data_IF_110267206903
#
_entry.id   IF_110267206903
#
_cell.length_a   1.000
_cell.length_b   1.000
_cell.length_c   1.000
_cell.angle_alpha   90.00
_cell.angle_beta   90.00
_cell.angle_gamma   90.00
#
_symmetry.space_group_name_H-M   'P 1'
#
loop_
_entity.id
_entity.type
_entity.pdbx_description
1 polymer ?
#
# COMPACT_ATOMS: atom_id res chain seq x y z
N UNK A 1 58.61 75.58 112.73
CA UNK A 1 57.35 75.24 111.81
C UNK A 1 57.05 76.75 111.71
N UNK A 2 57.46 77.76 110.95
CA UNK A 2 57.36 79.18 110.61
C UNK A 2 55.71 78.67 109.71
N UNK A 3 54.62 79.38 109.89
CA UNK A 3 53.76 79.43 108.99
C UNK A 3 53.73 80.69 108.47
N UNK A 4 53.86 80.59 106.85
CA UNK A 4 53.59 81.79 105.60
C UNK A 4 51.75 81.37 105.55
N UNK A 5 51.73 82.71 105.44
CA UNK A 5 50.41 82.78 104.56
C UNK A 5 50.42 83.78 103.78
N UNK A 6 49.76 82.64 102.34
CA UNK A 6 49.75 83.39 101.33
C UNK A 6 48.23 83.59 101.07
N UNK A 7 48.58 84.94 100.05
CA UNK A 7 47.64 85.94 100.04
C UNK A 7 46.84 85.89 98.75
N UNK A 8 47.79 86.16 97.10
CA UNK A 8 47.66 86.03 95.99
C UNK A 8 48.66 84.37 95.84
N UNK A 9 48.10 84.44 94.16
CA UNK A 9 48.51 83.24 93.68
C UNK A 9 50.26 83.00 93.40
N UNK A 10 50.11 85.15 92.89
CA UNK A 10 51.53 84.88 92.54
C UNK A 10 52.60 84.95 93.50
N UNK A 11 52.10 85.20 94.90
CA UNK A 11 52.72 84.77 95.96
C UNK A 11 53.36 83.59 96.29
N UNK A 12 52.74 82.62 95.71
CA UNK A 12 53.04 81.10 95.81
C UNK A 12 53.92 80.73 94.87
N UNK A 13 53.68 81.37 93.63
CA UNK A 13 54.65 81.27 92.31
C UNK A 13 56.04 81.58 92.92
N UNK A 14 56.36 82.33 93.55
CA UNK A 14 57.48 83.30 93.53
C UNK A 14 57.98 82.15 94.90
N UNK A 15 57.29 82.08 95.65
CA UNK A 15 58.17 81.12 96.69
C UNK A 15 58.56 79.66 96.65
N UNK A 16 58.03 79.35 95.51
CA UNK A 16 57.61 77.83 95.00
C UNK A 16 59.24 78.14 93.61
N UNK A 17 59.34 78.83 93.35
CA UNK A 17 60.46 79.32 92.36
C UNK A 17 61.82 79.66 93.39
N UNK A 18 61.72 80.50 94.50
CA UNK A 18 62.81 80.16 95.14
C UNK A 18 63.25 78.96 96.60
N UNK A 19 62.34 78.30 96.77
CA UNK A 19 62.36 77.08 97.39
C UNK A 19 62.00 75.59 96.05
N UNK A 20 63.01 75.57 95.66
CA UNK A 20 62.89 74.04 94.53
C UNK A 20 62.30 73.03 95.57
N UNK A 21 62.78 72.37 96.57
CA UNK A 21 61.94 71.27 97.48
C UNK A 21 60.71 71.36 97.92
N UNK A 22 60.02 72.45 98.04
CA UNK A 22 58.61 72.63 98.16
C UNK A 22 57.92 72.45 97.00
N UNK A 23 58.62 73.12 95.61
CA UNK A 23 58.07 72.60 94.76
C UNK A 23 57.90 70.92 93.93
N UNK A 24 58.84 70.66 94.24
CA UNK A 24 59.11 68.95 94.09
C UNK A 24 57.70 68.26 94.91
N UNK A 25 57.49 68.94 96.20
CA UNK A 25 56.65 68.30 97.27
C UNK A 25 55.36 68.35 96.60
N UNK A 26 55.22 69.94 96.28
CA UNK A 26 53.91 70.00 95.40
C UNK A 26 53.71 69.51 94.61
N UNK A 27 54.47 69.17 93.51
CA UNK A 27 54.55 68.67 92.72
C UNK A 27 54.25 67.34 92.53
N UNK A 28 54.62 66.36 94.00
CA UNK A 28 54.43 64.93 94.47
C UNK A 28 53.11 65.10 95.02
N UNK A 29 52.50 65.79 95.47
CA UNK A 29 51.17 65.67 96.23
C UNK A 29 49.74 66.34 95.03
N UNK A 30 50.50 67.31 93.93
CA UNK A 30 49.08 67.53 92.91
C UNK A 30 49.47 66.89 92.35
N UNK A 31 50.67 66.50 91.21
CA UNK A 31 50.91 65.41 90.13
C UNK A 31 50.91 63.98 90.67
N UNK A 32 49.98 63.51 91.17
CA UNK A 32 49.94 61.78 91.78
C UNK A 32 49.99 61.24 89.90
N UNK A 33 51.13 59.38 90.24
CA UNK A 33 50.73 59.22 89.46
C UNK A 33 50.31 58.80 88.76
N UNK A 34 49.09 58.72 88.81
CA UNK A 34 47.83 58.63 88.17
C UNK A 34 47.85 59.62 86.87
N UNK A 35 47.54 60.91 87.78
CA UNK A 35 47.64 61.79 86.16
C UNK A 35 48.64 62.18 85.44
N UNK A 36 50.47 61.45 86.00
CA UNK A 36 51.37 61.55 85.01
C UNK A 36 51.16 60.22 84.30
N UNK A 37 50.12 59.31 84.72
CA UNK A 37 49.77 58.70 83.62
C UNK A 37 48.97 58.70 82.13
N UNK A 38 48.24 59.25 82.74
CA UNK A 38 46.44 60.15 81.74
C UNK A 38 47.19 60.19 80.53
N UNK A 39 47.72 60.75 80.37
CA UNK A 39 48.33 60.61 78.43
C UNK A 39 49.09 59.87 77.73
N UNK A 40 49.48 58.76 78.54
CA UNK A 40 49.91 57.64 77.98
C UNK A 40 48.78 56.80 77.86
N UNK A 41 47.44 56.64 78.48
CA UNK A 41 46.39 55.83 78.85
C UNK A 41 45.32 56.37 77.67
N UNK A 42 45.14 57.89 77.48
CA UNK A 42 44.79 58.70 76.59
C UNK A 42 45.35 58.34 75.09
N UNK A 43 47.04 58.16 74.80
CA UNK A 43 47.33 57.77 73.49
C UNK A 43 46.75 56.17 72.93
N UNK A 44 47.06 55.28 74.49
CA UNK A 44 46.41 54.05 74.18
C UNK A 44 45.15 53.48 73.53
N UNK A 45 44.14 54.86 74.11
CA UNK A 45 42.79 54.82 73.71
C UNK A 45 42.69 55.26 72.57
N UNK A 46 43.44 56.55 72.39
CA UNK A 46 43.27 57.11 70.45
C UNK A 46 44.14 55.84 69.67
N UNK A 47 44.91 55.07 69.94
CA UNK A 47 45.53 54.16 69.23
C UNK A 47 44.52 52.30 68.79
N UNK A 48 43.83 52.38 70.04
CA UNK A 48 42.47 51.39 70.47
C UNK A 48 41.40 51.87 69.24
N UNK A 49 41.06 53.73 69.51
CA UNK A 49 40.22 53.51 68.54
C UNK A 49 40.28 53.81 67.05
N UNK A 50 41.72 53.84 66.76
CA UNK A 50 42.43 54.05 65.61
C UNK A 50 41.98 52.63 65.07
N UNK A 51 42.19 52.01 65.66
CA UNK A 51 42.02 50.41 65.37
C UNK A 51 40.66 49.74 64.72
N UNK A 52 39.89 50.22 65.99
CA UNK A 52 38.56 50.46 65.73
C UNK A 52 37.74 50.65 64.83
N UNK A 53 38.25 51.58 64.27
CA UNK A 53 37.85 52.54 63.31
C UNK A 53 38.14 52.27 61.71
N UNK A 54 39.29 51.35 62.07
CA UNK A 54 39.89 50.81 60.43
C UNK A 54 38.92 49.24 60.53
N UNK A 55 38.91 48.56 61.58
CA UNK A 55 38.35 47.38 61.73
C UNK A 55 36.83 47.34 61.13
N UNK A 56 36.25 48.70 61.36
CA UNK A 56 34.90 49.05 61.30
C UNK A 56 34.91 49.10 59.46
N UNK A 57 35.69 49.85 58.96
CA UNK A 57 35.47 50.31 57.84
C UNK A 57 36.13 49.31 56.59
N UNK A 58 36.87 48.39 57.16
CA UNK A 58 36.92 46.57 56.30
C UNK A 58 35.63 46.34 56.48
N UNK A 59 34.73 46.17 57.97
CA UNK A 59 33.70 45.29 57.42
C UNK A 59 32.41 45.97 56.77
N UNK A 60 32.30 47.28 57.04
CA UNK A 60 31.20 47.95 56.05
C UNK A 60 31.74 47.62 54.59
N UNK A 61 32.99 47.54 54.18
CA UNK A 61 33.75 47.14 52.82
C UNK A 61 33.01 45.76 52.45
N UNK A 62 33.26 44.62 53.27
CA UNK A 62 32.59 43.14 52.99
C UNK A 62 31.23 43.11 53.14
N UNK A 63 30.59 44.04 54.18
CA UNK A 63 28.93 44.06 53.76
C UNK A 63 28.52 44.38 52.78
N UNK A 64 29.16 45.34 51.92
CA UNK A 64 28.67 46.00 51.00
C UNK A 64 28.97 45.04 49.88
N UNK A 65 29.98 44.65 49.77
CA UNK A 65 30.58 43.47 48.60
C UNK A 65 29.35 42.34 48.76
N UNK A 66 29.05 41.90 50.04
CA UNK A 66 28.40 41.10 50.42
C UNK A 66 26.61 40.95 49.48
N UNK A 67 26.70 42.41 49.89
CA UNK A 67 25.02 42.94 49.48
C UNK A 67 24.95 42.85 47.90
N UNK A 68 26.04 43.27 47.15
CA UNK A 68 26.34 43.42 45.95
C UNK A 68 26.15 42.14 45.19
N UNK A 69 26.51 41.11 46.06
CA UNK A 69 26.45 39.53 45.82
C UNK A 69 25.23 38.98 46.07
N UNK A 70 24.37 39.15 46.63
CA UNK A 70 23.08 39.13 47.10
C UNK A 70 21.95 39.20 45.85
N UNK A 71 22.65 40.83 45.20
CA UNK A 71 22.00 41.19 44.32
C UNK A 71 22.02 40.89 43.31
N UNK A 72 23.28 40.21 42.78
CA UNK A 72 23.76 39.26 41.08
C UNK A 72 23.21 38.06 41.79
N UNK A 73 22.85 37.70 42.54
CA UNK A 73 22.29 36.06 42.96
C UNK A 73 20.59 36.20 42.58
N UNK A 74 20.38 36.85 43.13
CA UNK A 74 18.45 37.10 43.29
C UNK A 74 18.14 37.86 41.56
N UNK A 75 19.58 38.34 40.95
CA UNK A 75 19.08 38.39 39.44
C UNK A 75 19.33 37.30 38.74
N UNK A 76 20.20 36.51 38.93
CA UNK A 76 20.39 34.93 38.60
C UNK A 76 19.05 34.26 38.49
N UNK A 77 18.63 33.72 40.10
CA UNK A 77 17.24 33.58 40.47
C UNK A 77 16.11 33.69 39.63
N UNK A 78 16.06 34.81 39.34
CA UNK A 78 14.61 35.39 38.38
C UNK A 78 15.12 35.17 36.86
N UNK A 79 15.92 34.85 36.06
CA UNK A 79 16.66 34.52 35.40
C UNK A 79 16.31 32.97 34.88
N UNK A 80 16.52 32.27 35.77
CA UNK A 80 16.88 30.81 36.10
C UNK A 80 15.21 30.30 36.01
N UNK A 81 14.47 31.49 37.06
CA UNK A 81 12.87 31.19 37.13
C UNK A 81 12.07 30.71 35.90
N UNK A 82 12.48 32.55 35.38
CA UNK A 82 11.91 32.64 33.44
C UNK A 82 12.38 31.29 32.80
N UNK A 83 13.65 31.06 32.83
CA UNK A 83 14.22 29.69 31.98
C UNK A 83 12.93 28.58 32.06
N UNK A 84 13.30 28.14 33.65
CA UNK A 84 11.88 27.40 33.80
C UNK A 84 10.24 27.20 33.79
N UNK A 85 9.91 28.53 33.28
CA UNK A 85 8.45 28.80 32.98
C UNK A 85 8.83 28.57 31.45
N UNK A 86 9.35 29.01 31.05
CA UNK A 86 9.84 28.66 29.05
C UNK A 86 10.07 27.15 28.96
N UNK A 87 10.69 26.37 29.58
CA UNK A 87 10.98 25.00 29.43
C UNK A 87 9.43 24.13 30.04
N UNK A 88 8.64 24.60 30.84
CA UNK A 88 7.79 24.45 31.37
C UNK A 88 6.88 24.25 30.15
N UNK A 89 6.45 25.53 29.59
CA UNK A 89 5.49 25.90 28.39
C UNK A 89 5.87 25.18 27.47
N UNK A 90 7.15 24.67 26.96
CA UNK A 90 7.52 23.70 26.05
C UNK A 90 7.14 22.58 26.05
N UNK A 91 7.20 22.09 27.36
CA UNK A 91 6.62 21.01 27.33
C UNK A 91 5.01 20.09 27.29
N UNK A 92 4.39 21.43 27.77
CA UNK A 92 3.31 21.21 27.73
C UNK A 92 2.49 21.22 26.37
N UNK A 93 3.38 22.52 25.06
CA UNK A 93 2.99 22.38 23.45
C UNK A 93 3.72 20.59 23.90
N UNK A 94 4.86 20.24 23.55
CA UNK A 94 5.23 18.77 23.27
C UNK A 94 3.99 17.96 23.70
N UNK A 95 3.48 18.04 24.57
CA UNK A 95 2.45 16.73 25.24
C UNK A 95 1.61 17.29 24.54
N UNK A 96 0.69 17.92 24.13
CA UNK A 96 -0.86 18.44 23.28
C UNK A 96 -0.29 17.95 22.18
N UNK A 97 1.21 18.29 21.44
CA UNK A 97 1.22 17.54 19.79
C UNK A 97 1.04 15.99 19.75
N UNK A 98 1.84 15.54 20.63
CA UNK A 98 2.22 13.87 21.25
C UNK A 98 0.80 13.37 21.34
N UNK A 99 -0.68 14.02 21.97
CA UNK A 99 -1.72 13.74 22.01
C UNK A 99 -2.57 14.07 20.85
N UNK A 100 -2.48 15.11 19.46
CA UNK A 100 -2.75 15.02 18.73
C UNK A 100 -2.40 13.81 17.28
N UNK A 101 -0.87 13.50 17.68
CA UNK A 101 -0.28 12.33 16.89
C UNK A 101 -1.16 11.13 17.22
N UNK A 102 -0.80 11.29 18.50
CA UNK A 102 -2.14 9.42 19.04
C UNK A 102 -3.36 9.45 18.63
N UNK A 103 -4.32 10.39 18.60
CA UNK A 103 -5.45 11.00 17.57
C UNK A 103 -4.96 10.28 16.19
N UNK A 104 -4.34 10.96 15.65
CA UNK A 104 -4.06 10.36 13.85
C UNK A 104 -3.68 9.38 13.96
N UNK A 105 -3.07 8.62 14.77
CA UNK A 105 -2.31 7.15 14.46
C UNK A 105 -3.20 6.25 14.72
N UNK A 106 -4.29 6.68 15.55
CA UNK A 106 -5.57 5.41 15.89
C UNK A 106 -6.40 5.78 14.33
N UNK A 107 -6.71 7.32 14.05
CA UNK A 107 -7.62 7.70 12.71
C UNK A 107 -6.91 6.84 11.54
N UNK A 108 -5.82 6.46 11.31
CA UNK A 108 -5.12 6.12 10.54
C UNK A 108 -5.22 4.11 10.57
N UNK A 109 -4.88 3.84 11.66
CA UNK A 109 -5.60 2.83 11.85
C UNK A 109 -6.98 1.95 11.60
N UNK A 110 -7.98 2.83 11.66
CA UNK A 110 -9.07 2.69 11.50
C UNK A 110 -9.11 2.88 10.43
N UNK A 111 -8.92 3.74 9.22
CA UNK A 111 -9.07 4.04 8.00
C UNK A 111 -8.26 2.17 7.12
N UNK A 112 -7.08 1.90 7.99
CA UNK A 112 -6.47 0.91 7.57
C UNK A 112 -7.22 -0.73 7.41
N UNK A 113 -7.59 -0.76 8.67
CA UNK A 113 -9.06 -1.29 8.95
C UNK A 113 -10.23 -1.54 8.08
N UNK A 114 -10.82 -0.58 8.04
CA UNK A 114 -12.03 -0.36 6.87
C UNK A 114 -11.28 -1.20 5.46
N UNK A 115 -10.54 -0.27 5.19
CA UNK A 115 -9.72 -0.67 3.66
C UNK A 115 -9.63 -2.51 3.40
N UNK A 116 -8.98 -3.35 4.84
CA UNK A 116 -8.59 -4.10 4.39
C UNK A 116 -10.12 -5.20 4.58
N UNK A 117 -11.20 -5.20 5.20
CA UNK A 117 -12.48 -5.02 5.16
C UNK A 117 -12.93 -5.04 4.09
N UNK A 118 -12.80 -3.73 3.15
CA UNK A 118 -13.10 -3.68 1.86
C UNK A 118 -12.50 -4.48 0.60
N UNK A 119 -11.02 -4.79 0.75
CA UNK A 119 -10.22 -5.37 0.08
C UNK A 119 -10.76 -7.09 0.16
N UNK A 120 -11.27 -7.56 1.66
CA UNK A 120 -11.46 -9.07 1.52
C UNK A 120 -13.02 -8.90 0.93
N UNK A 121 -14.16 -8.16 1.31
CA UNK A 121 -15.05 -8.35 -0.15
C UNK A 121 -14.85 -8.60 -1.15
N UNK A 122 -13.87 -7.38 -2.33
CA UNK A 122 -13.24 -7.81 -3.30
C UNK A 122 -13.23 -8.85 -3.93
N UNK A 123 -11.77 -9.48 -3.01
CA UNK A 123 -11.15 -10.66 -3.44
C UNK A 123 -12.55 -12.00 -3.03
N UNK A 124 -13.85 -11.65 -2.49
CA UNK A 124 -14.75 -13.11 -2.61
C UNK A 124 -15.85 -12.60 -3.87
N UNK A 125 -16.39 -11.24 -3.97
CA UNK A 125 -16.48 -11.14 -5.16
C UNK A 125 -15.95 -11.33 -6.85
N UNK A 126 -14.58 -11.78 -6.37
CA UNK A 126 -13.50 -11.80 -7.77
C UNK A 126 -13.73 -13.44 -7.20
N UNK A 127 -13.68 -13.86 -6.49
CA UNK A 127 -13.98 -15.54 -6.69
C UNK A 127 -14.84 -15.88 -6.71
N UNK A 128 -16.46 -15.57 -6.33
CA UNK A 128 -17.81 -15.72 -6.99
C UNK A 128 -17.63 -15.36 -8.51
N UNK A 129 -17.12 -14.34 -8.77
CA UNK A 129 -16.89 -13.99 -11.15
C UNK A 129 -16.28 -14.68 -10.90
N UNK A 130 -15.10 -16.03 -10.79
CA UNK A 130 -14.23 -16.76 -11.46
C UNK A 130 -15.38 -17.57 -11.70
N UNK A 131 -16.14 -18.56 -10.14
CA UNK A 131 -16.89 -19.64 -10.75
C UNK A 131 -18.11 -19.06 -11.36
N UNK A 132 -18.50 -18.13 -11.57
CA UNK A 132 -19.34 -18.25 -12.69
C UNK A 132 -19.74 -17.97 -14.04
N UNK A 133 -17.82 -17.46 -14.12
CA UNK A 133 -17.15 -17.53 -15.44
C UNK A 133 -16.96 -19.11 -15.97
N UNK A 134 -16.49 -19.89 -15.02
CA UNK A 134 -16.44 -20.94 -14.97
C UNK A 134 -17.67 -21.86 -15.56
N UNK A 135 -18.58 -21.40 -14.74
CA UNK A 135 -20.30 -21.92 -15.05
C UNK A 135 -20.35 -21.79 -16.72
N UNK A 136 -19.90 -20.72 -17.21
CA UNK A 136 -20.69 -19.73 -18.56
C UNK A 136 -19.66 -20.41 -19.56
N UNK A 137 -18.44 -21.10 -19.35
CA UNK A 137 -17.76 -21.10 -20.24
C UNK A 137 -18.27 -23.29 -20.12
N UNK A 138 -18.72 -23.67 -19.25
CA UNK A 138 -19.33 -25.42 -19.37
C UNK A 138 -20.54 -25.08 -20.28
N UNK A 139 -21.56 -24.09 -19.94
CA UNK A 139 -22.62 -24.21 -20.99
C UNK A 139 -21.97 -23.41 -22.15
N UNK A 140 -21.09 -23.18 -22.20
CA UNK A 140 -20.62 -22.68 -24.29
C UNK A 140 -20.32 -23.49 -24.53
N UNK A 141 -19.37 -24.66 -23.18
CA UNK A 141 -19.44 -26.03 -24.57
C UNK A 141 -19.87 -27.06 -24.71
N UNK A 142 -21.24 -26.75 -23.93
CA UNK A 142 -22.42 -27.67 -24.11
C UNK A 142 -23.67 -27.41 -25.22
N UNK A 143 -23.03 -26.33 -25.42
CA UNK A 143 -23.96 -25.32 -26.51
C UNK A 143 -23.14 -25.40 -28.07
N UNK A 144 -21.47 -25.29 -28.16
CA UNK A 144 -20.92 -25.70 -29.18
C UNK A 144 -21.30 -27.32 -29.64
N UNK A 145 -20.83 -28.20 -28.64
CA UNK A 145 -21.40 -29.21 -29.18
C UNK A 145 -23.01 -30.01 -29.33
N UNK A 146 -23.40 -29.14 -28.73
CA UNK A 146 -25.56 -29.16 -29.41
C UNK A 146 -25.38 -29.00 -30.96
N UNK A 147 -25.06 -27.19 -31.28
CA UNK A 147 -24.69 -27.04 -32.49
C UNK A 147 -24.02 -27.94 -33.40
N UNK A 148 -22.67 -28.57 -33.28
CA UNK A 148 -22.29 -29.08 -33.61
C UNK A 148 -22.63 -30.91 -34.07
N UNK A 149 -23.75 -31.01 -32.98
CA UNK A 149 -24.50 -31.68 -33.88
C UNK A 149 -26.09 -31.54 -34.24
N UNK A 150 -26.44 -30.91 -34.33
CA UNK A 150 -27.56 -29.72 -35.02
C UNK A 150 -27.14 -29.77 -36.86
N UNK A 151 -25.93 -28.92 -36.39
CA UNK A 151 -25.40 -29.19 -38.21
C UNK A 151 -25.26 -30.51 -38.81
N UNK A 152 -24.81 -31.60 -37.96
CA UNK A 152 -24.69 -32.93 -38.51
C UNK A 152 -25.98 -33.52 -39.03
N UNK A 153 -27.12 -33.46 -38.01
CA UNK A 153 -28.53 -33.80 -38.23
C UNK A 153 -28.91 -33.03 -39.50
N UNK A 154 -28.51 -31.55 -39.83
CA UNK A 154 -29.34 -30.76 -40.92
C UNK A 154 -28.34 -30.90 -41.84
N UNK A 155 -27.18 -31.32 -42.24
CA UNK A 155 -26.64 -32.36 -43.36
C UNK A 155 -27.25 -33.69 -43.99
N UNK A 156 -27.13 -34.14 -42.56
CA UNK A 156 -27.90 -35.74 -43.36
C UNK A 156 -29.46 -35.06 -43.75
N UNK A 157 -30.10 -34.85 -43.21
CA UNK A 157 -31.24 -34.34 -43.91
C UNK A 157 -31.25 -33.13 -45.29
N UNK A 158 -30.32 -32.73 -45.46
CA UNK A 158 -30.06 -32.05 -46.58
C UNK A 158 -29.75 -32.89 -48.07
N UNK A 159 -28.56 -34.34 -47.44
CA UNK A 159 -28.01 -35.23 -48.19
C UNK A 159 -29.97 -36.21 -48.68
N UNK A 160 -30.85 -36.66 -47.45
CA UNK A 160 -31.58 -37.08 -48.04
C UNK A 160 -32.81 -36.72 -48.68
N UNK A 161 -33.13 -35.30 -48.44
CA UNK A 161 -33.55 -34.70 -49.29
C UNK A 161 -33.71 -34.45 -50.89
N UNK A 162 -31.93 -34.25 -51.13
CA UNK A 162 -31.47 -34.38 -52.63
C UNK A 162 -31.69 -35.45 -53.06
N UNK A 163 -31.52 -36.81 -52.42
CA UNK A 163 -31.79 -38.19 -52.65
C UNK A 163 -32.78 -38.24 -53.30
N UNK A 164 -34.18 -37.60 -52.41
CA UNK A 164 -35.06 -37.81 -52.63
C UNK A 164 -35.57 -37.31 -53.65
N UNK A 165 -35.22 -35.80 -54.21
CA UNK A 165 -35.51 -35.24 -54.99
C UNK A 165 -34.74 -35.40 -56.53
N UNK A 166 -33.64 -36.33 -56.51
CA UNK A 166 -33.16 -36.89 -57.92
C UNK A 166 -33.69 -38.28 -57.86
N UNK A 167 -34.46 -38.83 -57.45
CA UNK A 167 -35.43 -40.16 -57.28
C UNK A 167 -36.58 -39.65 -57.92
N UNK A 168 -37.27 -38.81 -57.29
CA UNK A 168 -38.33 -37.93 -58.05
C UNK A 168 -38.35 -37.29 -58.88
N UNK A 169 -37.23 -36.78 -59.53
CA UNK A 169 -37.13 -35.62 -60.87
C UNK A 169 -36.29 -36.11 -61.80
N UNK A 170 -36.07 -37.63 -61.53
CA UNK A 170 -35.03 -38.15 -62.71
C UNK A 170 -34.96 -37.46 -63.86
N UNK A 171 -36.24 -37.37 -64.34
CA UNK A 171 -36.23 -36.85 -65.91
C UNK A 171 -35.69 -35.07 -66.00
N UNK A 172 -36.07 -34.73 -64.83
CA UNK A 172 -35.88 -32.93 -65.26
C UNK A 172 -34.15 -33.13 -65.11
N UNK A 173 -33.56 -33.92 -64.20
CA UNK A 173 -32.08 -33.83 -64.21
C UNK A 173 -31.26 -34.20 -65.28
N UNK A 174 -31.84 -35.53 -65.38
CA UNK A 174 -31.38 -36.62 -66.57
C UNK A 174 -31.82 -36.71 -67.68
N UNK A 175 -32.75 -35.83 -68.15
CA UNK A 175 -33.50 -36.24 -69.64
C UNK A 175 -32.47 -34.82 -70.59
N UNK A 176 -31.66 -34.16 -70.08
CA UNK A 176 -30.52 -33.78 -71.18
C UNK A 176 -29.26 -34.76 -71.24
N UNK A 177 -29.24 -35.76 -70.63
CA UNK A 177 -28.22 -36.58 -70.77
C UNK A 177 -28.90 -37.73 -71.74
N UNK A 178 -29.65 -38.66 -71.35
CA UNK A 178 -30.25 -39.82 -71.47
C UNK A 178 -31.74 -39.43 -72.29
N UNK A 179 -32.42 -40.09 -72.81
CA UNK A 179 -33.88 -40.25 -73.35
C UNK A 179 -34.29 -41.30 -72.63
N UNK A 180 -35.68 -41.08 -72.29
CA UNK A 180 -36.78 -41.90 -71.39
C UNK A 180 -36.07 -42.26 -70.16
N UNK A 181 -35.56 -41.02 -69.41
CA UNK A 181 -34.83 -41.42 -68.17
C UNK A 181 -35.71 -42.00 -66.83
N UNK A 182 -35.57 -42.55 -66.33
CA UNK A 182 -36.46 -43.65 -65.70
C UNK A 182 -35.90 -43.94 -64.41
N UNK A 183 -36.09 -43.44 -62.81
CA UNK A 183 -35.05 -43.77 -62.24
C UNK A 183 -35.76 -45.54 -61.77
N UNK A 184 -34.87 -46.40 -61.25
CA UNK A 184 -35.12 -47.76 -61.25
C UNK A 184 -35.85 -47.67 -59.72
N UNK A 185 -36.70 -48.76 -59.30
CA UNK A 185 -37.10 -48.36 -57.93
C UNK A 185 -36.38 -49.73 -57.18
N UNK A 186 -36.12 -49.69 -55.37
CA UNK A 186 -35.66 -50.63 -55.10
C UNK A 186 -35.45 -52.42 -55.99
N UNK A 187 -36.74 -52.65 -56.61
CA UNK A 187 -37.08 -53.91 -56.85
C UNK A 187 -36.71 -54.15 -58.26
N UNK A 188 -36.68 -53.00 -59.17
CA UNK A 188 -36.13 -52.90 -60.04
C UNK A 188 -34.27 -53.19 -60.39
N UNK A 189 -33.55 -52.62 -59.58
CA UNK A 189 -32.79 -52.39 -58.74
C UNK A 189 -31.80 -53.89 -58.62
N UNK A 190 -32.84 -54.54 -57.95
CA UNK A 190 -32.22 -55.90 -57.22
C UNK A 190 -32.33 -56.75 -58.23
N UNK A 191 -33.17 -56.91 -59.17
CA UNK A 191 -33.55 -57.89 -60.11
C UNK A 191 -32.01 -57.30 -60.83
N UNK A 192 -32.27 -55.75 -61.47
CA UNK A 192 -31.06 -55.77 -62.40
C UNK A 192 -29.74 -56.11 -61.87
N UNK A 193 -29.40 -55.95 -60.81
CA UNK A 193 -28.37 -56.65 -59.86
C UNK A 193 -27.75 -58.28 -60.07
N UNK A 194 -29.01 -58.84 -59.49
CA UNK A 194 -28.86 -60.47 -59.26
C UNK A 194 -28.82 -60.76 -60.86
N UNK A 195 -29.54 -60.42 -61.83
CA UNK A 195 -29.72 -61.08 -63.34
C UNK A 195 -28.26 -60.44 -63.83
N UNK A 196 -27.08 -59.83 -63.42
CA UNK A 196 -25.86 -59.30 -63.63
C UNK A 196 -25.10 -60.33 -63.23
N UNK A 197 -25.02 -61.10 -61.95
CA UNK A 197 -24.53 -61.78 -61.49
C UNK A 197 -24.52 -62.95 -61.78
N UNK A 198 -26.43 -63.46 -62.36
CA UNK A 198 -26.41 -64.74 -62.86
C UNK A 198 -25.95 -64.66 -64.19
N UNK A 199 -25.70 -63.87 -65.01
CA UNK A 199 -25.23 -64.18 -66.03
C UNK A 199 -23.68 -63.70 -66.11
N UNK A 200 -22.95 -63.64 -65.08
CA UNK A 200 -21.48 -63.30 -64.95
C UNK A 200 -20.90 -61.80 -65.41
N UNK A 201 -21.43 -61.47 -65.49
CA UNK A 201 -21.19 -59.83 -65.83
C UNK A 201 -20.97 -59.09 -64.62
N UNK A 202 -21.25 -59.15 -63.61
CA UNK A 202 -21.04 -58.42 -62.27
C UNK A 202 -20.31 -59.83 -61.47
N UNK A 203 -19.24 -59.48 -60.73
CA UNK A 203 -19.15 -60.02 -59.03
C UNK A 203 -19.46 -59.83 -57.97
N UNK A 204 -19.87 -61.04 -57.07
CA UNK A 204 -19.86 -60.64 -56.03
C UNK A 204 -19.64 -59.32 -54.69
N UNK A 205 -18.23 -58.74 -55.72
CA UNK A 205 -17.55 -57.90 -55.09
C UNK A 205 -18.68 -56.25 -55.72
N UNK A 206 -18.67 -56.68 -56.81
CA UNK A 206 -19.54 -55.21 -57.67
C UNK A 206 -20.94 -55.27 -57.66
N UNK A 207 -21.45 -56.93 -56.90
CA UNK A 207 -22.81 -56.60 -56.82
C UNK A 207 -23.15 -56.09 -55.50
N UNK A 208 -22.15 -56.24 -54.49
CA UNK A 208 -22.10 -55.47 -53.27
C UNK A 208 -21.65 -53.91 -53.35
N UNK A 209 -20.63 -53.96 -54.14
CA UNK A 209 -20.80 -52.14 -54.47
C UNK A 209 -21.82 -51.36 -55.12
N UNK A 210 -22.66 -51.94 -56.02
CA UNK A 210 -23.73 -51.33 -56.83
C UNK A 210 -24.92 -51.74 -55.50
N UNK A 211 -25.04 -52.32 -54.77
CA UNK A 211 -26.44 -52.01 -53.65
C UNK A 211 -26.15 -51.15 -53.18
N UNK A 212 -25.11 -50.42 -53.01
CA UNK A 212 -24.77 -49.13 -52.12
C UNK A 212 -25.47 -47.85 -52.68
N UNK A 213 -25.63 -47.65 -54.38
CA UNK A 213 -25.69 -46.83 -55.03
C UNK A 213 -26.71 -45.88 -54.66
N UNK A 214 -27.03 -44.64 -54.30
CA UNK A 214 -27.99 -43.90 -54.05
C UNK A 214 -29.40 -43.95 -54.80
N UNK A 215 -28.71 -43.65 -56.27
CA UNK A 215 -30.31 -43.53 -57.63
C UNK A 215 -29.25 -44.26 -58.59
N UNK A 216 -30.25 -44.77 -58.75
CA UNK A 216 -29.73 -45.82 -60.64
C UNK A 216 -31.09 -45.40 -61.85
N UNK A 217 -30.49 -44.77 -62.78
CA UNK A 217 -31.48 -43.97 -63.52
C UNK A 217 -31.18 -45.02 -64.97
N UNK A 218 -32.34 -45.67 -65.48
CA UNK A 218 -31.91 -46.34 -67.07
C UNK A 218 -32.69 -45.17 -68.01
N UNK A 219 -32.21 -45.25 -69.24
CA UNK A 219 -32.65 -44.93 -69.95
C UNK A 219 -32.00 -44.89 -71.50
N UNK A 220 -32.09 -44.10 -72.93
CA UNK A 220 -31.45 -44.55 -73.77
C UNK A 220 -30.69 -43.45 -74.23
N UNK A 221 -29.43 -44.01 -74.52
CA UNK A 221 -28.43 -42.98 -74.93
C UNK A 221 -29.41 -41.95 -76.65
N UNK A 222 -28.64 -40.65 -76.13
CA UNK A 222 -29.40 -39.72 -77.55
C UNK A 222 -28.82 -40.04 -79.01
N UNK A 223 -27.50 -40.54 -79.18
CA UNK A 223 -27.03 -40.94 -80.74
C UNK A 223 -27.30 -42.12 -81.07
N UNK A 224 -26.52 -43.36 -80.35
CA UNK A 224 -27.12 -44.75 -81.16
C UNK A 224 -28.46 -45.38 -80.42
N UNK A 225 -29.08 -44.39 -79.32
CA UNK A 225 -30.27 -45.15 -78.90
C UNK A 225 -30.31 -46.69 -77.83
N UNK A 226 -28.85 -47.02 -77.88
CA UNK A 226 -28.76 -47.61 -76.79
C UNK A 226 -29.41 -48.07 -75.29
N UNK A 227 -29.38 -48.62 -74.53
CA UNK A 227 -29.96 -48.67 -73.34
C UNK A 227 -28.69 -48.31 -72.53
N UNK A 228 -28.97 -47.44 -71.25
CA UNK A 228 -27.45 -47.10 -70.79
C UNK A 228 -28.13 -46.79 -69.43
N UNK A 229 -27.15 -47.21 -67.89
CA UNK A 229 -28.15 -46.98 -66.84
C UNK A 229 -26.75 -45.67 -66.14
N UNK A 230 -27.31 -44.76 -65.70
CA UNK A 230 -26.56 -44.07 -64.45
C UNK A 230 -26.78 -44.46 -62.98
N UNK A 231 -25.56 -44.55 -62.57
CA UNK A 231 -25.43 -44.72 -61.21
C UNK A 231 -25.23 -43.23 -60.84
N UNK A 232 -26.25 -43.10 -59.86
CA UNK A 232 -25.51 -41.30 -59.52
C UNK A 232 -25.62 -40.96 -57.54
N UNK A 233 -24.60 -40.75 -57.64
CA UNK A 233 -24.17 -40.31 -56.02
C UNK A 233 -24.59 -39.04 -55.88
N UNK A 234 -25.69 -39.11 -54.63
CA UNK A 234 -25.86 -38.02 -54.18
C UNK A 234 -25.27 -37.73 -53.12
N UNK A 235 -24.52 -36.74 -53.46
CA UNK A 235 -23.65 -36.05 -52.17
C UNK A 235 -24.06 -34.89 -51.03
N UNK A 236 -24.76 -34.76 -50.13
CA UNK A 236 -24.70 -33.82 -49.47
C UNK A 236 -23.31 -33.12 -48.35
N UNK A 237 -23.01 -33.10 -49.15
CA UNK A 237 -21.00 -32.37 -48.55
C UNK A 237 -20.14 -32.49 -49.84
N UNK A 238 -18.89 -31.74 -49.50
CA UNK A 238 -18.30 -32.25 -50.75
C UNK A 238 -16.76 -32.63 -50.09
N UNK A 239 -16.78 -33.43 -51.03
CA UNK A 239 -15.49 -34.73 -50.33
C UNK A 239 -14.86 -35.10 -51.64
N UNK A 240 -13.46 -35.12 -51.92
CA UNK A 240 -12.72 -35.21 -53.28
C UNK A 240 -13.05 -37.38 -53.89
N UNK A 241 -13.16 -37.65 -52.39
CA UNK A 241 -12.77 -39.57 -52.38
C UNK A 241 -14.25 -39.97 -53.58
N UNK A 242 -15.21 -39.21 -53.46
CA UNK A 242 -16.55 -39.23 -53.92
C UNK A 242 -16.83 -39.51 -55.58
N UNK A 243 -16.01 -38.55 -56.02
CA UNK A 243 -15.90 -38.66 -57.31
C UNK A 243 -15.46 -39.59 -57.98
N UNK A 244 -14.35 -40.75 -57.28
CA UNK A 244 -13.59 -41.73 -57.52
C UNK A 244 -14.73 -42.99 -57.56
N UNK A 245 -15.36 -42.92 -56.38
CA UNK A 245 -16.28 -43.84 -56.39
C UNK A 245 -17.65 -44.22 -57.28
N UNK A 246 -18.15 -42.60 -57.52
CA UNK A 246 -19.49 -42.58 -58.79
C UNK A 246 -18.54 -42.65 -60.31
N UNK A 247 -17.08 -42.50 -60.68
CA UNK A 247 -16.78 -42.96 -61.78
C UNK A 247 -16.88 -44.61 -61.82
N UNK A 248 -16.10 -45.27 -61.05
CA UNK A 248 -15.46 -47.07 -61.08
C UNK A 248 -17.02 -47.51 -60.77
N UNK A 249 -18.74 -46.86 -60.18
CA UNK A 249 -19.50 -47.18 -60.19
C UNK A 249 -19.92 -47.12 -61.64
N UNK A 250 -19.65 -45.96 -62.85
CA UNK A 250 -20.53 -46.06 -63.66
C UNK A 250 -19.82 -46.84 -64.72
N UNK A 251 -18.83 -47.51 -64.43
CA UNK A 251 -18.29 -48.47 -65.63
C UNK A 251 -18.58 -49.73 -65.49
N UNK A 252 -19.16 -49.80 -64.08
CA UNK A 252 -19.52 -51.59 -63.83
C UNK A 252 -20.70 -51.62 -64.88
N UNK A 253 -21.80 -50.36 -65.26
CA UNK A 253 -23.46 -50.22 -65.37
C UNK A 253 -23.08 -50.18 -67.09
N UNK A 254 -21.77 -49.92 -68.05
CA UNK A 254 -22.43 -50.13 -69.37
C UNK A 254 -22.21 -51.31 -69.59
#
# INVERSE_FOLDING_TARGET
MGGFTVREFHDLIKILEEHPEWREELRRLVLTDEILRLPDVVRELTEAQRRTEEELKELAARVNELTARVDDLTVRVNELTARVDELTARVNELTARVDELTVRVNELAEAQRKTEEELRKLAARVDELAEAQAKTEEELRKLVARVDALSRDVAELKGDSLERRYRERAFAYFGQLIRRAHTLSPDEIVELIEDGVDRGLLTEEERDELAWTDVIVRGKERKSGEEVYLAVEVWGGVGVEDVERAARRADMLR
#
